data_IF_998313781209
#
_entry.id   IF_998313781209
#
_cell.length_a   1.000
_cell.length_b   1.000
_cell.length_c   1.000
_cell.angle_alpha   90.00
_cell.angle_beta   90.00
_cell.angle_gamma   90.00
#
_symmetry.space_group_name_H-M   'P 1'
#
loop_
_entity.id
_entity.type
_entity.pdbx_description
1 polymer ?
#
# COMPACT_ATOMS: atom_id res chain seq x y z
N UNK A 1 19.03 26.98 -47.52
CA UNK A 1 19.17 26.26 -46.12
C UNK A 1 17.68 25.21 -45.86
N UNK A 2 17.40 24.44 -45.56
CA UNK A 2 16.90 23.38 -44.64
C UNK A 2 16.15 24.31 -43.05
N UNK A 3 14.81 25.03 -43.72
CA UNK A 3 14.34 26.12 -42.50
C UNK A 3 13.56 24.89 -41.47
N UNK A 4 14.16 23.86 -41.57
CA UNK A 4 14.08 23.04 -40.16
C UNK A 4 14.56 21.31 -40.06
N UNK A 5 15.10 21.21 -38.97
CA UNK A 5 15.79 19.96 -38.54
C UNK A 5 15.43 18.82 -38.38
N UNK A 6 15.34 17.55 -38.76
CA UNK A 6 14.96 16.26 -38.42
C UNK A 6 15.95 16.30 -36.84
N UNK A 7 15.18 16.13 -35.90
CA UNK A 7 15.32 15.57 -34.27
C UNK A 7 15.13 14.47 -34.16
N UNK A 8 13.59 13.83 -33.84
CA UNK A 8 13.41 12.62 -33.51
C UNK A 8 12.82 11.93 -34.72
N UNK A 9 13.04 10.76 -34.59
CA UNK A 9 12.35 9.53 -35.71
C UNK A 9 10.95 9.16 -35.08
N UNK A 10 10.43 8.67 -35.77
CA UNK A 10 8.52 8.34 -35.35
C UNK A 10 8.69 7.28 -34.20
N UNK A 11 9.60 6.44 -34.35
CA UNK A 11 9.31 5.24 -32.98
C UNK A 11 9.97 6.33 -31.61
N UNK A 12 11.40 7.53 -31.60
CA UNK A 12 10.89 7.66 -30.20
C UNK A 12 9.89 8.95 -29.64
N UNK A 13 8.89 9.12 -30.99
CA UNK A 13 7.66 9.72 -30.69
C UNK A 13 6.84 9.07 -30.24
N UNK A 14 6.61 7.96 -30.83
CA UNK A 14 5.70 6.43 -30.12
C UNK A 14 6.15 6.72 -29.36
N UNK A 15 7.45 6.21 -28.33
CA UNK A 15 7.64 5.85 -27.45
C UNK A 15 7.12 7.01 -26.48
N UNK A 16 7.19 8.09 -26.82
CA UNK A 16 7.24 9.66 -25.54
C UNK A 16 5.83 9.23 -25.65
N UNK A 17 4.58 9.57 -26.57
CA UNK A 17 3.38 9.15 -26.38
C UNK A 17 2.95 8.47 -25.51
N UNK A 18 3.46 7.04 -26.10
CA UNK A 18 3.08 5.75 -24.59
C UNK A 18 3.66 6.08 -23.36
N UNK A 19 4.39 7.09 -23.14
CA UNK A 19 5.18 6.83 -21.60
C UNK A 19 4.44 8.29 -21.08
N UNK A 20 3.81 9.06 -21.97
CA UNK A 20 3.05 10.70 -21.41
C UNK A 20 1.96 9.88 -21.07
N UNK A 21 1.26 8.78 -22.15
CA UNK A 21 -0.56 8.43 -21.78
C UNK A 21 0.06 7.49 -20.29
N UNK A 22 0.60 6.25 -20.25
CA UNK A 22 0.87 6.17 -19.03
C UNK A 22 1.31 6.44 -17.76
N UNK A 23 2.77 7.41 -17.92
CA UNK A 23 2.95 8.33 -16.45
C UNK A 23 1.46 9.46 -16.47
N UNK A 24 0.83 9.98 -17.09
CA UNK A 24 -0.10 10.94 -16.77
C UNK A 24 -1.50 9.93 -16.31
N UNK A 25 -1.84 8.80 -16.40
CA UNK A 25 -2.74 7.78 -15.78
C UNK A 25 -2.25 6.92 -14.69
N UNK A 26 -1.31 6.80 -14.67
CA UNK A 26 -0.27 6.19 -13.02
C UNK A 26 -0.20 7.67 -12.19
N UNK A 27 -0.01 8.82 -12.86
CA UNK A 27 -0.20 10.16 -11.56
C UNK A 27 -1.21 10.15 -10.90
N UNK A 28 -2.57 10.54 -12.53
CA UNK A 28 -3.83 10.68 -11.69
C UNK A 28 -4.07 9.43 -10.62
N UNK A 29 -4.24 8.26 -10.96
CA UNK A 29 -4.89 6.97 -10.18
C UNK A 29 -3.67 7.07 -8.90
N UNK A 30 -2.34 7.10 -8.98
CA UNK A 30 -1.69 7.44 -7.97
C UNK A 30 -2.18 8.24 -6.81
N UNK A 31 -2.45 9.46 -7.23
CA UNK A 31 -2.35 11.27 -6.65
C UNK A 31 -3.83 10.56 -6.16
N UNK A 32 -4.84 10.05 -6.68
CA UNK A 32 -6.08 9.88 -5.86
C UNK A 32 -6.32 8.92 -4.69
N UNK A 33 -5.17 7.85 -4.83
CA UNK A 33 -4.97 6.96 -4.01
C UNK A 33 -4.41 7.73 -2.77
N UNK A 34 -3.07 8.44 -3.21
CA UNK A 34 -2.87 8.62 -1.77
C UNK A 34 -3.23 9.68 -1.46
N UNK A 35 -4.12 10.94 -1.87
CA UNK A 35 -5.02 11.66 -1.37
C UNK A 35 -6.31 11.31 -1.14
N UNK A 36 -6.82 10.18 -0.37
CA UNK A 36 -8.06 10.06 -0.84
C UNK A 36 -9.24 10.65 0.11
N UNK A 37 -9.07 11.41 0.97
CA UNK A 37 -10.06 12.18 1.42
C UNK A 37 -10.05 13.61 0.81
N UNK A 38 -8.88 13.66 0.15
CA UNK A 38 -9.30 15.03 -0.68
C UNK A 38 -10.65 14.89 -1.54
N UNK A 39 -11.19 15.97 -1.58
CA UNK A 39 -12.94 16.52 -2.31
C UNK A 39 -12.91 16.14 -3.21
N UNK A 40 -11.40 16.26 -4.07
CA UNK A 40 -11.38 15.87 -5.47
C UNK A 40 -11.03 14.78 -5.61
N UNK A 41 -10.73 13.92 -5.13
CA UNK A 41 -9.85 12.63 -5.03
C UNK A 41 -11.14 11.56 -4.96
N UNK A 42 -12.36 11.74 -4.23
CA UNK A 42 -13.72 11.30 -4.24
C UNK A 42 -14.35 11.57 -5.42
N UNK A 43 -14.18 11.99 -5.52
CA UNK A 43 -15.31 12.62 -7.48
C UNK A 43 -14.40 11.80 -8.37
N UNK A 44 -13.53 11.61 -8.46
CA UNK A 44 -12.51 11.25 -9.30
C UNK A 44 -12.54 9.61 -9.18
N UNK A 45 -12.23 9.10 -7.76
CA UNK A 45 -11.94 7.79 -7.74
C UNK A 45 -13.60 7.19 -7.93
N UNK A 46 -14.99 8.03 -7.86
CA UNK A 46 -16.53 7.70 -8.24
C UNK A 46 -16.11 7.68 -9.76
N UNK A 47 -15.80 8.62 -9.69
CA UNK A 47 -16.04 8.77 -11.89
C UNK A 47 -15.36 7.70 -12.52
N UNK A 48 -14.07 6.88 -11.99
CA UNK A 48 -13.28 6.00 -12.33
C UNK A 48 -13.82 4.45 -11.93
N UNK A 49 -15.10 4.98 -11.29
CA UNK A 49 -15.42 3.19 -10.98
C UNK A 49 -15.26 2.56 -9.68
N UNK A 50 -14.64 3.59 -8.83
CA UNK A 50 -14.56 3.18 -7.13
C UNK A 50 -13.18 3.13 -7.22
N UNK A 51 -12.57 2.49 -5.96
CA UNK A 51 -11.46 2.41 -5.32
C UNK A 51 -10.48 1.40 -6.53
N UNK A 52 -11.80 0.27 -6.68
CA UNK A 52 -10.72 -1.17 -7.18
C UNK A 52 -10.46 -1.06 -8.78
N UNK A 53 -11.68 -0.07 -9.02
CA UNK A 53 -11.06 0.45 -10.57
C UNK A 53 -9.85 1.05 -10.96
N UNK A 54 -9.71 1.87 -9.57
CA UNK A 54 -8.79 3.12 -9.93
C UNK A 54 -7.12 2.33 -9.45
N UNK A 55 -7.27 1.43 -8.53
CA UNK A 55 -6.05 -0.06 -8.46
C UNK A 55 -5.94 -0.90 -9.49
N UNK A 56 -6.69 -1.36 -10.29
CA UNK A 56 -6.48 -1.75 -11.38
C UNK A 56 -5.99 -0.81 -12.55
N UNK A 57 -6.43 0.15 -12.78
CA UNK A 57 -6.40 0.77 -14.06
C UNK A 57 -4.65 1.33 -13.52
N UNK A 58 -4.67 1.65 -12.28
CA UNK A 58 -2.85 1.83 -11.68
C UNK A 58 -2.19 0.80 -12.09
N UNK A 59 -2.23 -0.69 -12.17
CA UNK A 59 -1.90 -1.69 -12.48
C UNK A 59 -1.70 -2.09 -13.78
N UNK A 60 -2.74 -1.90 -15.00
CA UNK A 60 -2.74 -2.17 -15.95
C UNK A 60 -1.82 -0.79 -16.72
N UNK A 61 -1.47 0.29 -16.56
CA UNK A 61 -0.46 1.37 -16.80
C UNK A 61 0.97 1.03 -16.65
N UNK A 62 1.11 0.98 -15.01
CA UNK A 62 2.50 0.35 -14.30
C UNK A 62 2.90 -0.94 -15.72
N UNK A 63 1.95 -1.89 -15.91
CA UNK A 63 2.41 -2.92 -16.87
C UNK A 63 2.51 -2.24 -17.97
N UNK A 64 2.09 -1.24 -19.32
CA UNK A 64 2.32 -0.73 -20.04
C UNK A 64 3.72 0.24 -19.35
N UNK A 65 3.54 0.81 -18.95
CA UNK A 65 5.21 1.55 -18.67
C UNK A 65 6.41 0.49 -18.61
N UNK A 66 6.41 -0.60 -17.66
CA UNK A 66 7.30 -1.69 -18.21
C UNK A 66 7.52 -2.33 -19.43
N UNK A 67 6.25 -2.29 -19.94
CA UNK A 67 6.83 -2.99 -21.54
C UNK A 67 7.52 -1.36 -22.55
N UNK A 68 7.49 -0.63 -21.87
CA UNK A 68 8.00 0.53 -22.56
C UNK A 68 9.19 0.46 -22.16
N UNK A 69 9.68 0.19 -20.65
CA UNK A 69 11.05 0.17 -20.91
C UNK A 69 11.26 -0.94 -21.51
N UNK A 70 11.21 -1.68 -21.31
CA UNK A 70 11.57 -3.21 -22.45
C UNK A 70 11.78 -2.74 -23.59
N UNK A 71 10.90 -2.18 -24.63
CA UNK A 71 10.85 -1.50 -25.68
C UNK A 71 12.04 -0.45 -25.44
N UNK A 72 12.36 0.44 -24.71
CA UNK A 72 13.04 1.79 -24.88
C UNK A 72 14.91 1.15 -24.43
N UNK A 73 15.26 0.09 -23.75
CA UNK A 73 16.48 -0.91 -23.40
C UNK A 73 17.04 -1.49 -25.10
N UNK A 74 16.26 -2.22 -25.58
CA UNK A 74 15.86 -2.54 -26.89
C UNK A 74 16.54 -2.00 -27.98
N UNK A 75 15.75 -0.41 -27.97
CA UNK A 75 15.86 1.28 -28.90
C UNK A 75 17.55 1.54 -28.95
N UNK A 76 17.37 1.48 -28.03
CA UNK A 76 19.20 2.05 -27.00
C UNK A 76 19.93 1.21 -27.65
N UNK A 77 19.60 -0.49 -27.44
CA UNK A 77 20.91 -1.09 -27.69
C UNK A 77 20.75 -1.72 -28.91
N UNK A 78 19.50 -1.52 -30.02
CA UNK A 78 19.89 -0.96 -31.37
C UNK A 78 20.24 0.13 -32.01
N UNK A 79 20.47 1.41 -31.51
CA UNK A 79 20.91 2.26 -31.80
C UNK A 79 22.24 2.57 -31.56
N UNK A 80 22.76 1.46 -30.22
CA UNK A 80 23.93 1.57 -29.77
C UNK A 80 24.95 0.48 -31.00
N UNK A 81 24.23 -0.60 -31.42
CA UNK A 81 25.09 -1.13 -31.53
C UNK A 81 24.59 -1.61 -33.08
N UNK A 82 23.49 -1.63 -34.01
CA UNK A 82 23.30 -1.65 -35.11
C UNK A 82 23.69 -0.44 -35.77
N UNK A 83 23.40 1.27 -35.13
CA UNK A 83 23.45 2.08 -35.86
C UNK A 83 24.62 3.03 -35.22
N UNK A 84 25.46 2.11 -34.57
CA UNK A 84 26.64 2.82 -33.74
C UNK A 84 26.56 4.33 -33.49
N UNK A 85 25.22 4.95 -33.60
CA UNK A 85 24.90 6.23 -32.46
C UNK A 85 25.76 6.75 -31.45
N UNK A 86 26.68 7.43 -31.42
CA UNK A 86 27.24 8.04 -29.94
C UNK A 86 26.55 7.91 -29.30
N UNK A 87 27.10 7.47 -27.85
CA UNK A 87 27.10 8.09 -26.22
C UNK A 87 26.19 9.11 -25.91
N UNK A 88 25.29 10.27 -26.72
CA UNK A 88 25.11 11.58 -26.53
C UNK A 88 24.16 11.69 -25.19
N UNK A 89 23.21 11.17 -24.59
CA UNK A 89 22.57 10.78 -23.37
C UNK A 89 23.35 10.45 -22.56
N UNK A 90 24.91 10.33 -22.49
CA UNK A 90 25.55 10.16 -21.38
C UNK A 90 25.74 11.38 -20.64
N UNK A 91 25.61 11.48 -19.17
CA UNK A 91 26.50 12.87 -19.07
C UNK A 91 27.89 12.86 -19.01
N UNK A 92 28.91 14.04 -19.19
CA UNK A 92 30.16 13.89 -19.32
C UNK A 92 30.58 15.26 -18.59
N UNK A 93 31.66 15.87 -18.47
CA UNK A 93 32.36 16.73 -18.12
C UNK A 93 32.13 17.96 -18.42
N UNK A 94 31.88 17.97 -19.95
CA UNK A 94 31.05 19.11 -20.74
C UNK A 94 29.63 19.57 -19.84
N UNK A 95 29.03 18.83 -19.42
CA UNK A 95 27.52 19.07 -18.90
C UNK A 95 27.46 19.89 -17.75
N UNK A 96 29.14 19.31 -16.33
CA UNK A 96 28.88 20.09 -15.63
C UNK A 96 29.75 21.44 -15.87
N UNK A 97 30.14 21.54 -17.01
CA UNK A 97 30.80 23.41 -17.05
C UNK A 97 29.44 23.72 -17.78
N UNK A 98 28.17 23.40 -18.26
CA UNK A 98 27.14 23.69 -18.82
C UNK A 98 26.72 24.02 -17.88
N UNK A 99 25.98 23.39 -17.01
CA UNK A 99 25.22 24.13 -15.69
C UNK A 99 26.00 24.69 -15.00
N UNK A 100 27.48 24.65 -14.43
CA UNK A 100 28.20 26.29 -14.02
C UNK A 100 28.16 27.05 -15.13
N UNK A 101 28.43 27.42 -16.09
CA UNK A 101 28.20 28.61 -16.92
C UNK A 101 26.62 28.87 -16.99
N UNK A 102 25.29 27.97 -16.78
CA UNK A 102 24.37 28.33 -16.45
C UNK A 102 24.13 28.77 -15.64
N UNK A 103 24.31 28.49 -14.50
CA UNK A 103 24.56 29.37 -13.43
C UNK A 103 24.79 30.55 -13.53
N UNK A 104 26.06 30.93 -13.89
CA UNK A 104 26.71 32.27 -13.92
C UNK A 104 25.89 33.11 -14.94
N UNK A 105 25.26 32.64 -15.82
CA UNK A 105 24.54 33.21 -17.10
C UNK A 105 23.30 33.78 -16.39
N UNK A 106 22.65 32.69 -15.34
CA UNK A 106 21.55 33.42 -14.54
C UNK A 106 21.84 34.32 -13.73
N UNK A 107 22.75 34.01 -12.89
CA UNK A 107 23.17 35.48 -12.40
C UNK A 107 24.22 36.68 -12.92
N UNK A 108 23.94 37.00 -14.40
CA UNK A 108 24.22 37.81 -14.95
C UNK A 108 25.54 38.27 -14.82
N UNK A 109 26.08 36.90 -14.84
CA UNK A 109 28.07 37.09 -14.97
C UNK A 109 28.50 36.49 -16.40
N UNK A 110 27.16 35.90 -17.28
CA UNK A 110 28.07 35.27 -18.74
C UNK A 110 26.70 36.14 -19.92
N UNK A 111 27.39 36.66 -20.72
CA UNK A 111 26.48 37.66 -21.57
C UNK A 111 25.39 36.81 -22.63
N UNK A 112 26.10 35.51 -22.43
CA UNK A 112 25.49 34.48 -23.54
C UNK A 112 25.47 32.69 -22.24
N UNK A 113 24.17 32.51 -22.80
CA UNK A 113 24.10 31.23 -22.62
C UNK A 113 24.70 29.98 -23.03
N UNK A 114 25.05 29.15 -22.68
CA UNK A 114 26.37 28.04 -22.56
C UNK A 114 25.82 27.44 -24.36
N UNK A 115 26.73 26.85 -25.19
CA UNK A 115 26.60 26.52 -26.45
C UNK A 115 26.04 24.39 -26.02
N UNK A 116 25.22 23.97 -26.53
CA UNK A 116 25.09 22.68 -26.30
C UNK A 116 24.90 22.06 -27.31
N UNK A 117 25.09 20.36 -27.27
CA UNK A 117 24.92 19.96 -28.08
C UNK A 117 23.68 19.01 -28.90
N UNK A 118 23.21 18.22 -29.02
CA UNK A 118 22.07 17.48 -29.30
C UNK A 118 21.48 17.15 -28.04
N UNK A 119 21.64 16.91 -26.89
CA UNK A 119 20.72 16.96 -25.73
C UNK A 119 21.94 17.70 -24.83
N UNK A 120 20.81 18.89 -24.13
CA UNK A 120 21.42 19.66 -23.41
C UNK A 120 21.84 18.99 -22.02
N UNK A 121 22.14 19.95 -21.01
CA UNK A 121 22.50 19.16 -19.68
C UNK A 121 21.41 19.20 -18.78
N UNK A 122 20.40 19.90 -19.30
CA UNK A 122 18.57 20.11 -18.67
C UNK A 122 17.98 18.65 -19.09
N UNK A 123 18.15 18.25 -20.46
CA UNK A 123 17.76 17.36 -21.19
C UNK A 123 17.74 15.98 -20.55
N UNK A 124 19.37 15.90 -20.73
CA UNK A 124 20.36 14.58 -19.56
C UNK A 124 19.94 14.33 -18.29
N UNK A 125 19.85 15.44 -17.53
CA UNK A 125 18.76 15.35 -16.10
C UNK A 125 17.92 15.06 -15.75
N UNK A 126 16.88 15.47 -16.53
CA UNK A 126 15.40 15.11 -17.09
C UNK A 126 15.38 13.62 -17.16
N UNK A 127 16.19 12.98 -17.98
CA UNK A 127 16.14 12.01 -18.64
C UNK A 127 16.63 11.13 -17.28
N UNK A 128 17.35 11.16 -16.94
CA UNK A 128 18.46 10.26 -15.90
C UNK A 128 17.41 10.41 -14.19
N UNK A 129 16.84 11.37 -14.40
CA UNK A 129 16.09 11.57 -13.17
C UNK A 129 14.61 10.38 -13.50
N UNK A 130 13.89 10.08 -14.97
CA UNK A 130 12.81 9.55 -14.99
C UNK A 130 13.33 8.39 -15.02
N UNK A 131 14.69 8.00 -15.29
CA UNK A 131 15.58 6.75 -14.90
C UNK A 131 15.39 6.12 -13.87
N UNK A 132 16.22 6.79 -12.86
CA UNK A 132 16.27 6.41 -11.79
C UNK A 132 14.86 6.30 -10.82
N UNK A 133 13.65 7.44 -11.18
CA UNK A 133 12.26 7.31 -10.59
C UNK A 133 11.72 6.03 -11.05
N UNK A 134 11.46 5.77 -12.63
CA UNK A 134 11.30 4.81 -13.32
C UNK A 134 11.71 3.00 -12.51
N UNK A 135 12.90 3.11 -11.92
CA UNK A 135 13.54 1.85 -11.42
C UNK A 135 13.04 2.16 -10.06
N UNK A 136 12.96 2.74 -9.20
CA UNK A 136 12.54 3.64 -7.65
C UNK A 136 10.95 2.64 -7.96
N UNK A 137 10.37 2.87 -9.13
CA UNK A 137 8.37 3.06 -9.21
C UNK A 137 8.19 1.22 -9.18
N UNK A 138 9.05 0.90 -9.98
CA UNK A 138 9.19 -0.34 -10.47
C UNK A 138 9.53 -1.59 -9.01
N UNK A 139 10.33 -1.56 -8.45
CA UNK A 139 10.96 -1.92 -7.12
C UNK A 139 10.19 -1.71 -6.45
N UNK A 140 9.58 -0.69 -5.52
CA UNK A 140 9.00 -0.50 -4.25
C UNK A 140 7.51 -0.39 -5.36
N UNK A 141 6.95 -0.30 -6.19
CA UNK A 141 5.79 -1.07 -7.17
C UNK A 141 5.08 -2.65 -6.64
N UNK A 142 6.56 -3.03 -7.12
CA UNK A 142 6.37 -4.53 -6.69
C UNK A 142 6.17 -5.21 -5.41
N UNK A 143 6.97 -4.68 -4.39
CA UNK A 143 6.66 -5.03 -2.65
C UNK A 143 5.64 -4.39 -2.30
N UNK A 144 4.49 -3.50 -3.29
CA UNK A 144 3.69 -2.85 -2.64
C UNK A 144 2.11 -3.83 -3.36
N UNK A 145 2.48 -4.53 -4.25
CA UNK A 145 1.85 -5.49 -5.17
C UNK A 145 1.82 -6.84 -4.18
N UNK A 146 3.19 -7.01 -4.15
CA UNK A 146 3.44 -8.57 -3.65
C UNK A 146 3.69 -8.58 -2.03
N UNK A 147 2.57 -7.84 -1.18
CA UNK A 147 3.31 -7.99 0.29
C UNK A 147 3.33 -9.04 0.88
N UNK A 148 3.14 -10.41 0.46
CA UNK A 148 3.26 -11.55 1.05
C UNK A 148 4.24 -12.11 0.70
N UNK A 149 4.69 -12.05 -0.08
CA UNK A 149 5.92 -12.86 -0.78
C UNK A 149 7.15 -11.80 -0.52
N UNK A 150 7.07 -10.32 -0.33
CA UNK A 150 7.87 -9.41 0.15
C UNK A 150 8.53 -9.75 1.54
N UNK A 151 7.15 -10.31 2.68
CA UNK A 151 7.63 -10.33 3.92
C UNK A 151 8.09 -11.76 4.38
N UNK A 152 8.26 -12.41 2.78
CA UNK A 152 8.86 -13.94 2.91
C UNK A 152 10.29 -13.78 2.35
N UNK A 153 10.33 -12.61 2.25
CA UNK A 153 12.34 -12.41 1.57
C UNK A 153 13.10 -11.47 2.52
N UNK A 154 11.88 -10.78 2.74
CA UNK A 154 12.72 -9.12 3.71
C UNK A 154 11.91 -9.01 4.86
N UNK A 155 12.29 -8.19 5.80
CA UNK A 155 12.07 -7.77 7.15
C UNK A 155 10.65 -6.97 6.56
N UNK A 156 9.25 -6.81 7.39
CA UNK A 156 8.36 -6.89 7.33
C UNK A 156 7.86 -5.40 7.11
N UNK A 157 9.45 -4.26 7.79
CA UNK A 157 9.53 -3.36 7.50
C UNK A 157 9.92 -2.69 6.39
N UNK A 158 9.63 -3.45 5.10
CA UNK A 158 10.39 -2.99 3.63
C UNK A 158 8.97 -2.87 3.39
N UNK A 159 8.06 -2.89 3.37
CA UNK A 159 6.65 -3.00 2.70
C UNK A 159 6.18 -1.41 3.25
N UNK A 160 5.64 -1.05 4.40
CA UNK A 160 5.73 0.42 4.61
C UNK A 160 6.99 1.46 3.89
N UNK A 161 8.04 1.13 4.24
CA UNK A 161 9.23 1.49 3.49
C UNK A 161 8.98 1.99 1.96
N UNK A 162 9.11 0.91 1.73
CA UNK A 162 8.29 0.63 -0.16
C UNK A 162 6.97 1.77 -0.50
N UNK A 163 5.90 2.02 0.71
CA UNK A 163 5.02 3.03 0.29
C UNK A 163 5.60 4.11 0.13
N UNK A 164 6.38 4.58 0.89
CA UNK A 164 6.90 6.39 1.41
C UNK A 164 7.99 6.10 0.46
N UNK A 165 8.62 5.17 -0.31
CA UNK A 165 9.48 5.35 -1.19
C UNK A 165 9.05 5.66 -2.94
N UNK A 166 7.70 5.06 -2.98
CA UNK A 166 6.64 4.57 -3.63
C UNK A 166 5.96 6.02 -3.97
N UNK A 167 5.52 6.34 -2.74
CA UNK A 167 4.13 7.42 -3.37
C UNK A 167 5.06 8.54 -3.00
N UNK A 168 6.42 8.95 -2.45
CA UNK A 168 7.33 10.28 -2.60
C UNK A 168 7.97 10.24 -3.43
N UNK A 169 8.94 9.07 -4.28
CA UNK A 169 9.21 9.20 -6.18
C UNK A 169 7.73 9.67 -6.72
N UNK A 170 6.66 9.19 -6.69
CA UNK A 170 5.50 9.58 -7.52
C UNK A 170 5.25 10.68 -7.78
N UNK A 171 5.10 11.82 -6.29
CA UNK A 171 4.89 12.99 -5.72
C UNK A 171 6.01 13.67 -6.76
N UNK A 172 7.31 13.30 -6.31
CA UNK A 172 8.95 13.98 -7.33
C UNK A 172 9.06 13.70 -8.30
N UNK A 173 8.34 12.60 -8.91
CA UNK A 173 8.01 12.57 -10.85
C UNK A 173 6.95 13.89 -11.38
N UNK A 174 5.73 13.73 -10.71
CA UNK A 174 4.59 14.22 -10.98
C UNK A 174 5.21 15.96 -10.97
N UNK A 175 6.17 16.22 -9.96
CA UNK A 175 6.10 17.61 -9.84
C UNK A 175 7.13 18.46 -10.77
N UNK A 176 8.65 17.04 -10.68
CA UNK A 176 9.41 17.44 -11.73
C UNK A 176 8.39 17.13 -13.24
N UNK A 177 7.80 16.68 -13.59
CA UNK A 177 6.92 17.11 -14.90
C UNK A 177 6.34 18.31 -14.81
N UNK A 178 5.64 18.30 -13.95
CA UNK A 178 4.83 19.88 -14.12
C UNK A 178 5.96 21.61 -13.80
N UNK A 179 6.52 21.11 -12.68
CA UNK A 179 7.30 22.20 -13.03
C UNK A 179 8.57 22.36 -13.74
N UNK A 180 9.40 21.41 -14.10
CA UNK A 180 10.84 21.47 -14.58
C UNK A 180 10.28 21.36 -16.38
N UNK A 181 9.75 19.87 -16.50
CA UNK A 181 9.58 19.61 -17.79
C UNK A 181 8.56 20.26 -18.73
N UNK A 182 6.99 20.68 -18.18
CA UNK A 182 6.59 21.26 -19.01
C UNK A 182 6.89 22.94 -18.67
N UNK A 183 7.74 23.75 -18.18
CA UNK A 183 8.18 25.29 -18.10
C UNK A 183 9.06 24.64 -19.40
N UNK A 184 10.39 24.29 -19.42
CA UNK A 184 11.00 23.56 -20.51
C UNK A 184 10.34 23.59 -21.71
N UNK A 185 9.91 22.68 -21.78
CA UNK A 185 9.24 22.57 -23.12
C UNK A 185 7.82 23.34 -23.92
N UNK A 186 7.20 23.47 -22.73
CA UNK A 186 5.57 24.42 -23.31
C UNK A 186 5.78 25.47 -22.59
N UNK A 187 6.17 26.02 -22.09
CA UNK A 187 6.13 27.29 -21.53
C UNK A 187 7.28 28.73 -22.13
N UNK A 188 8.13 27.83 -21.50
CA UNK A 188 9.27 29.26 -21.70
C UNK A 188 9.82 29.22 -23.18
N UNK A 189 9.76 28.33 -23.78
CA UNK A 189 9.61 27.42 -25.39
C UNK A 189 8.42 26.42 -25.86
N UNK A 190 7.84 27.09 -26.66
CA UNK A 190 7.07 26.22 -27.47
C UNK A 190 7.42 24.76 -28.49
N UNK A 191 8.24 23.55 -27.69
CA UNK A 191 9.04 23.00 -28.55
C UNK A 191 7.89 21.39 -28.84
N UNK A 192 7.61 21.95 -30.43
CA UNK A 192 6.57 20.86 -30.82
C UNK A 192 7.73 19.88 -31.50
N UNK A 193 9.41 19.41 -31.24
CA UNK A 193 9.65 18.34 -32.24
C UNK A 193 9.30 17.07 -32.06
N UNK A 194 8.44 16.91 -30.41
CA UNK A 194 8.47 15.39 -30.46
C UNK A 194 7.07 15.00 -30.65
N UNK A 195 6.26 16.00 -31.11
CA UNK A 195 5.06 15.91 -31.89
C UNK A 195 5.15 15.59 -33.49
N UNK A 196 6.22 16.35 -33.93
CA UNK A 196 6.78 16.65 -35.26
C UNK A 196 7.68 15.77 -35.76
N UNK A 197 8.84 15.96 -35.18
CA UNK A 197 9.77 15.30 -35.49
C UNK A 197 10.97 16.18 -35.78
N UNK A 198 10.66 17.37 -36.43
CA UNK A 198 11.36 18.32 -36.60
C UNK A 198 11.26 19.66 -35.42
N UNK A 199 12.65 20.36 -35.54
CA UNK A 199 12.61 21.56 -35.35
C UNK A 199 13.26 22.91 -36.03
N UNK A 200 12.83 24.11 -35.79
CA UNK A 200 13.42 25.14 -37.08
C UNK A 200 15.24 25.45 -36.61
N UNK A 201 15.59 26.08 -37.57
CA UNK A 201 17.33 26.70 -37.27
C UNK A 201 17.04 27.53 -36.45
N UNK A 202 15.60 28.14 -35.91
CA UNK A 202 16.65 29.15 -35.01
C UNK A 202 16.26 28.88 -33.86
N UNK A 203 15.40 27.80 -33.35
CA UNK A 203 15.13 27.08 -31.93
C UNK A 203 16.55 26.37 -32.21
N UNK A 204 16.57 25.57 -32.98
CA UNK A 204 18.27 25.04 -33.19
C UNK A 204 19.56 25.91 -32.75
N UNK A 205 19.72 27.08 -33.15
CA UNK A 205 20.87 27.61 -33.00
C UNK A 205 20.75 28.11 -31.34
N UNK A 206 19.43 28.05 -31.33
CA UNK A 206 19.46 28.97 -29.52
C UNK A 206 19.28 27.91 -28.45
N UNK A 207 19.36 26.51 -28.69
CA UNK A 207 19.34 25.11 -27.63
C UNK A 207 19.95 24.67 -27.79
N UNK A 208 20.39 24.33 -29.18
CA UNK A 208 21.21 23.14 -29.94
C UNK A 208 22.40 23.42 -30.70
N UNK A 209 23.36 24.45 -30.34
CA UNK A 209 24.12 25.14 -31.26
C UNK A 209 25.00 24.46 -31.84
N UNK A 210 25.64 23.37 -31.12
CA UNK A 210 26.54 22.62 -31.51
C UNK A 210 26.65 21.41 -32.59
N UNK A 211 24.93 20.82 -31.64
CA UNK A 211 24.29 20.11 -32.94
C UNK A 211 24.09 20.82 -34.13
N UNK A 212 23.65 22.08 -34.70
CA UNK A 212 23.40 22.29 -35.43
C UNK A 212 24.84 22.75 -36.44
N UNK A 213 25.36 23.21 -35.76
CA UNK A 213 27.33 23.03 -36.31
C UNK A 213 27.32 22.55 -37.24
N UNK A 214 27.40 21.21 -36.90
CA UNK A 214 27.85 20.05 -36.66
C UNK A 214 27.33 19.45 -38.10
N UNK A 215 25.93 19.77 -38.16
CA UNK A 215 24.75 19.07 -39.12
C UNK A 215 25.56 20.27 -40.24
N UNK A 216 25.71 21.73 -40.31
CA UNK A 216 26.14 22.46 -41.17
C UNK A 216 27.13 22.54 -41.79
N UNK A 217 27.75 21.96 -40.77
CA UNK A 217 29.39 21.66 -41.34
C UNK A 217 29.49 20.42 -42.23
N UNK A 218 28.28 19.71 -42.01
CA UNK A 218 28.78 18.36 -42.42
C UNK A 218 29.36 17.34 -41.74
N UNK A 219 29.98 17.72 -40.03
CA UNK A 219 30.35 16.57 -39.63
C UNK A 219 29.90 16.00 -38.71
N UNK A 220 28.49 16.14 -38.76
CA UNK A 220 27.01 15.36 -38.05
C UNK A 220 27.55 14.14 -38.23
N UNK A 221 26.91 13.02 -37.01
CA UNK A 221 27.14 11.77 -37.33
C UNK A 221 26.22 11.15 -38.39
N UNK A 222 27.29 10.23 -39.54
CA UNK A 222 26.15 10.05 -39.91
C UNK A 222 26.05 8.24 -40.08
N UNK A 223 24.77 7.72 -39.83
CA UNK A 223 24.68 5.95 -39.34
C UNK A 223 25.25 5.50 -40.54
N UNK A 224 25.98 3.90 -40.19
CA UNK A 224 26.74 2.99 -41.03
C UNK A 224 25.96 2.95 -42.08
N UNK A 225 26.61 2.57 -43.71
CA UNK A 225 25.82 2.11 -44.92
C UNK A 225 24.82 0.70 -43.91
N UNK A 226 23.44 0.76 -45.21
CA UNK A 226 22.45 -0.24 -44.96
C UNK A 226 23.03 -1.10 -44.37
N UNK A 227 24.21 -1.72 -45.51
CA UNK A 227 24.49 -3.50 -45.56
C UNK A 227 25.07 -3.28 -43.98
N UNK A 228 26.04 -2.73 -43.48
CA UNK A 228 26.77 -3.23 -42.63
C UNK A 228 25.73 -3.20 -40.87
N UNK A 229 24.90 -1.98 -41.40
CA UNK A 229 23.62 -2.16 -40.15
C UNK A 229 22.74 -3.36 -40.34
N UNK A 230 22.36 -3.59 -41.52
CA UNK A 230 21.49 -5.01 -41.57
C UNK A 230 22.40 -6.25 -41.10
N UNK A 231 23.71 -6.51 -41.54
CA UNK A 231 24.83 -7.21 -41.04
C UNK A 231 24.46 -7.35 -39.23
N UNK A 232 24.37 -6.56 -38.81
CA UNK A 232 24.62 -6.02 -37.13
C UNK A 232 22.77 -6.42 -36.81
N UNK A 233 21.99 -5.87 -37.63
CA UNK A 233 20.40 -5.78 -37.23
C UNK A 233 19.98 -7.68 -37.32
N UNK A 234 20.51 -8.65 -38.04
CA UNK A 234 20.47 -9.66 -38.40
C UNK A 234 21.10 -10.68 -36.92
N UNK A 235 22.00 -10.35 -36.40
CA UNK A 235 22.32 -10.24 -35.25
C UNK A 235 21.72 -10.05 -33.53
N UNK A 236 21.65 -8.95 -34.03
CA UNK A 236 20.78 -8.17 -32.62
C UNK A 236 19.77 -8.07 -32.74
N UNK A 237 18.79 -8.82 -33.57
CA UNK A 237 17.17 -8.86 -33.81
C UNK A 237 16.95 -10.02 -32.88
N UNK A 238 17.86 -10.98 -33.48
CA UNK A 238 17.35 -12.66 -32.59
C UNK A 238 17.59 -12.80 -30.87
N UNK A 239 18.92 -11.69 -31.04
CA UNK A 239 19.36 -11.82 -29.27
C UNK A 239 18.32 -10.94 -28.57
N UNK A 240 18.01 -9.74 -28.87
CA UNK A 240 17.11 -8.63 -28.35
C UNK A 240 15.68 -9.16 -28.12
N UNK A 241 15.25 -10.23 -29.41
CA UNK A 241 13.91 -10.92 -28.91
C UNK A 241 14.11 -11.94 -27.74
N UNK A 242 15.06 -12.90 -27.77
CA UNK A 242 15.18 -13.42 -27.02
C UNK A 242 15.39 -12.80 -24.92
N UNK A 243 16.40 -11.80 -24.65
CA UNK A 243 16.07 -10.73 -24.03
C UNK A 243 15.07 -10.31 -23.86
N UNK A 244 14.23 -9.67 -24.73
CA UNK A 244 12.59 -9.32 -24.25
C UNK A 244 11.61 -10.13 -23.87
N UNK A 245 11.93 -11.41 -24.97
CA UNK A 245 10.88 -12.56 -24.56
C UNK A 245 11.15 -13.00 -22.68
N UNK A 246 12.71 -13.09 -22.24
CA UNK A 246 12.78 -13.03 -20.84
C UNK A 246 12.10 -12.28 -20.10
N UNK A 247 12.35 -10.66 -20.63
CA UNK A 247 11.76 -9.48 -19.39
C UNK A 247 10.39 -9.57 -19.68
N UNK A 248 10.03 -9.97 -21.00
CA UNK A 248 8.47 -9.97 -21.04
C UNK A 248 7.51 -11.06 -20.14
N UNK A 249 8.45 -11.84 -20.03
CA UNK A 249 7.90 -13.47 -19.38
C UNK A 249 8.12 -12.88 -17.78
N UNK A 250 9.08 -12.03 -17.34
CA UNK A 250 9.55 -11.88 -15.91
C UNK A 250 8.91 -10.41 -15.40
N UNK A 251 7.79 -9.57 -16.39
CA UNK A 251 7.02 -8.83 -16.34
C UNK A 251 5.57 -9.75 -15.84
N UNK A 252 5.20 -10.82 -17.08
CA UNK A 252 4.12 -11.62 -16.82
C UNK A 252 4.34 -12.10 -15.11
N UNK A 253 5.19 -13.09 -14.92
CA UNK A 253 5.61 -13.38 -13.30
C UNK A 253 5.37 -12.33 -12.52
N UNK A 254 5.52 -11.14 -12.68
CA UNK A 254 5.44 -10.56 -11.63
C UNK A 254 4.14 -9.83 -11.67
N UNK A 255 3.37 -9.77 -12.85
CA UNK A 255 2.30 -9.49 -12.79
C UNK A 255 1.05 -10.44 -12.26
N UNK A 256 1.26 -11.54 -12.86
CA UNK A 256 0.65 -13.06 -12.54
C UNK A 256 0.89 -13.27 -11.51
N UNK A 257 1.70 -13.11 -9.94
CA UNK A 257 2.37 -13.69 -9.11
C UNK A 257 1.60 -12.60 -7.77
N UNK A 258 -0.02 -13.92 -7.68
CA UNK A 258 -0.80 -12.98 -7.12
C UNK A 258 -0.45 -14.25 -5.41
N UNK A 259 -0.03 -13.22 -4.77
CA UNK A 259 0.15 -13.96 -3.13
C UNK A 259 0.03 -12.15 -2.41
N UNK A 260 -1.05 -11.99 -2.61
CA UNK A 260 -1.75 -10.50 -1.98
C UNK A 260 -2.30 -10.70 -1.11
N UNK A 261 -2.57 -11.75 -0.02
CA UNK A 261 -3.79 -11.97 0.81
C UNK A 261 -4.64 -11.80 0.41
N UNK A 262 -6.33 -12.42 1.47
CA UNK A 262 -7.28 -12.92 1.62
C UNK A 262 -8.29 -11.87 0.79
N UNK A 263 -9.65 -12.58 0.11
CA UNK A 263 -10.39 -11.66 -0.41
C UNK A 263 -11.21 -10.52 0.71
N UNK A 264 -11.33 -9.18 0.08
CA UNK A 264 -12.02 -8.47 1.04
C UNK A 264 -13.37 -8.94 0.75
N UNK A 265 -13.94 -9.31 2.15
CA UNK A 265 -15.51 -9.77 2.26
C UNK A 265 -16.02 -9.02 1.73
N UNK A 266 -17.00 -9.11 0.83
CA UNK A 266 -18.11 -8.22 0.38
C UNK A 266 -19.23 -7.82 1.80
N UNK A 267 -19.16 -6.44 1.67
CA UNK A 267 -20.14 -6.11 3.15
C UNK A 267 -21.00 -7.36 3.27
N UNK A 268 -21.44 -7.32 4.02
CA UNK A 268 -22.85 -8.61 4.68
C UNK A 268 -23.93 -7.67 4.32
N UNK A 269 -24.53 -8.62 3.13
CA UNK A 269 -25.72 -8.29 2.37
C UNK A 269 -26.49 -8.09 3.89
N UNK A 270 -26.63 -6.28 4.18
CA UNK A 270 -27.92 -6.18 5.21
C UNK A 270 -29.31 -7.03 5.42
N UNK A 271 -29.18 -8.43 5.93
CA UNK A 271 -30.60 -9.20 6.24
C UNK A 271 -31.29 -8.63 7.34
N UNK A 272 -32.49 -7.96 7.02
CA UNK A 272 -32.92 -7.36 8.18
C UNK A 272 -33.64 -8.37 9.02
N UNK A 273 -32.48 -8.37 10.13
CA UNK A 273 -32.77 -9.02 11.63
C UNK A 273 -33.96 -9.53 12.22
N UNK A 274 -34.58 -8.01 11.82
CA UNK A 274 -35.94 -7.63 11.97
C UNK A 274 -37.05 -7.90 11.52
N UNK A 275 -37.91 -8.65 11.18
CA UNK A 275 -39.12 -8.73 10.84
C UNK A 275 -40.15 -8.88 12.11
N UNK A 276 -41.05 -7.57 12.37
CA UNK A 276 -41.78 -7.84 13.69
C UNK A 276 -42.19 -8.55 14.08
N UNK A 277 -42.50 -9.51 14.48
CA UNK A 277 -43.73 -10.94 14.64
C UNK A 277 -44.90 -10.17 15.34
N UNK A 278 -45.78 -9.95 14.24
CA UNK A 278 -47.35 -9.68 14.57
C UNK A 278 -47.91 -10.69 15.25
N UNK A 279 -48.32 -10.67 16.69
CA UNK A 279 -48.66 -11.31 17.85
C UNK A 279 -50.11 -11.37 17.57
N UNK A 280 -50.40 -12.00 16.56
CA UNK A 280 -51.77 -12.87 17.07
C UNK A 280 -51.83 -14.49 17.72
N UNK A 281 -52.72 -13.98 18.79
CA UNK A 281 -52.74 -14.56 20.07
C UNK A 281 -53.26 -16.19 19.36
N UNK A 282 -53.01 -17.40 19.95
CA UNK A 282 -53.55 -18.16 20.26
C UNK A 282 -52.61 -19.27 21.49
N UNK A 283 -53.72 -19.64 22.55
CA UNK A 283 -53.47 -20.22 23.70
C UNK A 283 -52.99 -21.68 23.30
N UNK A 284 -51.88 -22.40 23.71
CA UNK A 284 -52.36 -23.60 23.90
C UNK A 284 -50.93 -24.56 24.01
N UNK A 285 -50.72 -25.05 25.38
CA UNK A 285 -49.76 -26.19 25.67
C UNK A 285 -48.21 -26.10 25.43
N UNK A 286 -47.30 -26.26 26.77
CA UNK A 286 -46.49 -26.82 26.89
C UNK A 286 -46.44 -28.16 26.60
N UNK A 287 -45.40 -29.01 25.74
CA UNK A 287 -44.48 -29.80 25.43
C UNK A 287 -43.30 -29.39 26.61
N UNK A 288 -42.54 -29.89 27.24
CA UNK A 288 -41.47 -30.24 27.06
C UNK A 288 -41.08 -31.85 26.42
N UNK A 289 -40.06 -31.68 25.85
CA UNK A 289 -39.49 -32.76 25.14
C UNK A 289 -38.15 -32.92 25.48
N UNK A 290 -38.17 -33.58 26.14
CA UNK A 290 -36.43 -34.44 26.73
C UNK A 290 -35.76 -35.45 26.05
N UNK A 291 -35.13 -34.52 25.17
CA UNK A 291 -34.30 -35.86 24.25
C UNK A 291 -33.12 -36.29 24.95
N UNK A 292 -32.78 -37.44 25.41
CA UNK A 292 -31.69 -38.36 25.66
C UNK A 292 -30.87 -38.15 24.50
N UNK A 293 -29.51 -38.13 24.68
CA UNK A 293 -28.20 -38.28 24.31
C UNK A 293 -28.03 -39.78 24.40
N UNK A 294 -27.34 -40.55 23.64
CA UNK A 294 -26.41 -42.03 24.15
C UNK A 294 -25.61 -41.93 24.19
N UNK A 295 -24.53 -42.53 25.04
CA UNK A 295 -22.77 -43.00 24.63
C UNK A 295 -21.61 -42.15 24.72
N UNK A 296 -21.60 -41.76 26.38
CA UNK A 296 -20.18 -41.70 26.86
C UNK A 296 -19.01 -42.46 26.37
N UNK A 297 -18.18 -42.14 25.75
CA UNK A 297 -16.85 -42.88 25.17
C UNK A 297 -16.05 -42.17 26.37
N UNK A 298 -15.88 -43.32 26.27
CA UNK A 298 -14.60 -42.95 28.13
C UNK A 298 -12.85 -42.26 27.51
N UNK A 299 -13.01 -41.17 26.64
CA UNK A 299 -11.84 -40.81 26.37
C UNK A 299 -11.04 -40.28 27.74
N UNK A 300 -9.35 -40.64 28.53
CA UNK A 300 -8.53 -40.50 28.71
C UNK A 300 -8.04 -39.61 29.20
N UNK A 301 -8.15 -39.22 30.90
CA UNK A 301 -7.87 -38.19 31.33
C UNK A 301 -6.45 -37.49 31.52
N UNK A 302 -5.68 -37.05 30.62
CA UNK A 302 -4.66 -36.43 30.67
C UNK A 302 -4.57 -35.50 31.63
N UNK A 303 -3.80 -35.29 32.70
CA UNK A 303 -3.56 -34.15 33.37
C UNK A 303 -4.02 -33.11 32.95
N UNK A 304 -5.00 -32.29 33.93
CA UNK A 304 -5.54 -30.82 33.75
C UNK A 304 -4.38 -29.93 33.77
N UNK A 305 -3.39 -29.87 32.90
CA UNK A 305 -2.02 -28.56 33.17
C UNK A 305 -2.12 -27.08 33.82
N UNK A 306 -1.18 -26.41 34.12
CA UNK A 306 -1.26 -25.09 34.16
C UNK A 306 -0.57 -24.65 32.88
N UNK A 307 -0.60 -23.33 32.94
CA UNK A 307 0.02 -22.17 31.71
C UNK A 307 1.47 -23.02 32.01
N UNK A 308 2.38 -22.83 33.01
CA UNK A 308 3.40 -23.05 32.72
C UNK A 308 4.40 -24.09 32.39
N UNK A 309 3.24 -25.17 32.10
CA UNK A 309 4.10 -26.61 32.25
C UNK A 309 3.19 -27.04 30.64
N UNK A 310 2.40 -26.85 30.17
CA UNK A 310 1.13 -27.56 29.06
C UNK A 310 0.74 -26.60 28.15
N UNK A 311 0.31 -25.10 28.57
CA UNK A 311 -0.45 -24.33 27.18
C UNK A 311 0.50 -23.80 26.88
N UNK A 312 1.73 -22.90 27.54
CA UNK A 312 2.96 -22.67 26.71
C UNK A 312 3.73 -23.27 26.20
N UNK A 313 4.20 -24.65 26.18
CA UNK A 313 4.60 -25.19 25.36
C UNK A 313 3.85 -25.88 24.03
N UNK A 314 2.45 -25.48 24.28
CA UNK A 314 1.51 -25.36 22.96
C UNK A 314 1.73 -24.50 22.11
N UNK A 315 1.97 -23.03 22.69
CA UNK A 315 1.76 -21.99 21.81
C UNK A 315 3.23 -21.85 21.09
N UNK A 316 4.63 -22.30 22.29
CA UNK A 316 5.76 -22.55 21.52
C UNK A 316 6.17 -23.08 20.71
N UNK A 317 5.80 -24.38 20.93
CA UNK A 317 5.99 -25.60 19.79
C UNK A 317 5.35 -25.33 18.55
N UNK A 318 3.96 -24.68 18.47
CA UNK A 318 3.31 -24.69 17.23
C UNK A 318 4.01 -22.78 16.71
N UNK A 319 4.94 -22.87 17.57
CA UNK A 319 5.48 -21.26 16.99
C UNK A 319 4.44 -20.05 16.77
N UNK A 320 3.44 -20.08 18.20
CA UNK A 320 1.96 -19.29 18.07
C UNK A 320 2.99 -17.72 18.29
N UNK A 321 4.12 -17.96 19.75
CA UNK A 321 5.33 -16.66 20.45
C UNK A 321 6.17 -16.63 18.88
N UNK A 322 6.07 -16.86 17.90
CA UNK A 322 7.33 -15.73 16.58
C UNK A 322 6.30 -14.74 16.39
N UNK A 323 4.97 -14.72 16.41
CA UNK A 323 4.07 -13.03 15.87
C UNK A 323 3.21 -12.70 16.71
N UNK A 324 2.95 -13.39 18.01
CA UNK A 324 2.17 -13.38 19.60
C UNK A 324 3.19 -13.70 20.32
N UNK A 325 4.54 -12.53 20.47
CA UNK A 325 5.61 -12.83 21.39
C UNK A 325 6.26 -11.13 22.01
N UNK A 326 6.34 -11.69 23.14
CA UNK A 326 7.55 -10.19 23.63
C UNK A 326 8.68 -9.24 22.18
N UNK A 327 8.59 -9.86 21.86
CA UNK A 327 9.42 -8.82 21.18
C UNK A 327 8.68 -8.52 19.15
N UNK A 328 7.22 -9.69 19.23
CA UNK A 328 5.99 -9.07 18.04
C UNK A 328 5.46 -9.49 18.69
N UNK A 329 3.95 -8.21 18.84
CA UNK A 329 2.51 -8.42 19.46
C UNK A 329 1.70 -8.01 18.01
N UNK A 330 1.74 -9.39 17.39
CA UNK A 330 0.53 -8.90 15.95
C UNK A 330 -0.67 -8.94 16.34
N UNK A 331 -1.69 -8.00 16.12
CA UNK A 331 -2.99 -7.51 16.84
C UNK A 331 -2.81 -7.27 18.11
N UNK A 332 -1.91 -6.95 18.59
CA UNK A 332 -1.95 -6.49 20.00
C UNK A 332 -2.01 -7.81 20.87
N UNK A 333 -2.02 -8.80 20.68
CA UNK A 333 -1.56 -10.19 21.40
C UNK A 333 -0.30 -10.82 21.62
N UNK A 334 -0.36 -10.95 23.13
CA UNK A 334 1.25 -11.55 23.26
C UNK A 334 0.96 -13.00 23.81
N UNK A 335 1.48 -14.09 23.65
CA UNK A 335 1.08 -14.93 24.11
C UNK A 335 2.64 -16.25 24.52
N UNK A 336 3.36 -15.08 24.81
CA UNK A 336 4.61 -15.14 25.44
C UNK A 336 4.51 -14.92 26.94
N UNK A 337 3.53 -14.96 27.86
CA UNK A 337 3.17 -14.80 28.78
C UNK A 337 2.16 -14.67 29.39
N UNK A 338 1.55 -15.22 30.18
CA UNK A 338 0.62 -15.41 31.13
C UNK A 338 -1.09 -14.23 30.62
N UNK A 339 -0.49 -13.34 31.72
CA UNK A 339 -0.93 -12.05 31.54
C UNK A 339 -1.58 -11.54 29.89
N UNK A 340 -0.45 -11.64 28.51
CA UNK A 340 -1.13 -11.58 27.43
C UNK A 340 -2.22 -12.80 26.69
N UNK A 341 -2.03 -13.75 27.31
CA UNK A 341 -3.15 -14.71 26.60
C UNK A 341 -4.24 -14.71 27.55
N UNK A 342 -4.64 -14.23 28.61
CA UNK A 342 -5.73 -13.80 29.26
C UNK A 342 -6.83 -12.27 28.05
N UNK A 343 -5.72 -11.88 27.69
CA UNK A 343 -6.29 -10.73 26.92
C UNK A 343 -7.20 -11.43 25.66
N UNK A 344 -6.96 -12.79 25.23
CA UNK A 344 -7.74 -13.64 24.17
C UNK A 344 -8.41 -14.87 24.65
N UNK A 345 -8.27 -14.75 26.19
CA UNK A 345 -8.81 -16.58 27.12
C UNK A 345 -9.98 -15.57 28.02
N UNK A 346 -10.96 -16.05 27.90
CA UNK A 346 -12.31 -15.89 28.48
C UNK A 346 -12.58 -17.14 29.68
N UNK A 347 -11.03 -16.57 30.91
CA UNK A 347 -11.40 -17.84 31.78
C UNK A 347 -12.66 -18.19 32.39
N UNK A 348 -12.52 -19.74 32.28
CA UNK A 348 -14.03 -20.92 32.64
C UNK A 348 -15.14 -20.51 31.09
N UNK A 349 -14.99 -19.95 30.29
CA UNK A 349 -15.86 -20.22 28.79
C UNK A 349 -15.26 -20.08 27.43
N UNK A 350 -14.58 -21.37 27.58
CA UNK A 350 -13.92 -21.58 26.10
C UNK A 350 -14.74 -20.85 24.84
N UNK A 351 -15.87 -20.83 24.52
CA UNK A 351 -16.75 -20.33 23.77
C UNK A 351 -16.61 -19.24 23.45
N UNK A 352 -16.92 -18.35 24.38
CA UNK A 352 -16.84 -17.15 24.27
C UNK A 352 -14.93 -16.51 23.98
N UNK A 353 -14.11 -17.14 24.20
CA UNK A 353 -12.44 -17.46 24.39
C UNK A 353 -12.13 -16.74 22.49
N UNK A 354 -12.00 -15.76 22.66
CA UNK A 354 -11.42 -15.34 20.81
C UNK A 354 -10.34 -16.46 20.42
N UNK A 355 -9.45 -17.29 21.10
CA UNK A 355 -8.44 -18.00 20.60
C UNK A 355 -9.20 -19.01 19.90
N UNK A 356 -10.03 -19.55 20.79
CA UNK A 356 -10.82 -20.61 20.54
C UNK A 356 -11.78 -20.70 18.90
N UNK A 357 -12.20 -19.10 19.61
CA UNK A 357 -13.48 -19.06 18.20
C UNK A 357 -12.61 -19.02 17.05
N UNK A 358 -11.29 -18.50 16.92
CA UNK A 358 -10.32 -18.42 15.60
C UNK A 358 -9.78 -19.23 15.34
N UNK A 359 -9.25 -20.50 16.77
CA UNK A 359 -8.77 -21.64 15.89
C UNK A 359 -9.94 -22.64 15.49
N UNK A 360 -10.88 -22.89 15.71
CA UNK A 360 -12.01 -23.37 15.15
C UNK A 360 -12.15 -23.06 13.81
N UNK A 361 -12.08 -22.07 13.30
CA UNK A 361 -12.90 -21.66 12.31
C UNK A 361 -11.29 -22.06 11.47
N UNK A 362 -9.79 -22.45 11.74
CA UNK A 362 -9.24 -22.22 11.19
C UNK A 362 -8.79 -21.49 9.71
N UNK A 363 -8.94 -20.31 9.79
CA UNK A 363 -8.76 -19.18 9.26
C UNK A 363 -7.43 -18.49 9.66
N UNK A 364 -6.88 -19.48 10.80
CA UNK A 364 -5.13 -18.59 11.19
C UNK A 364 -4.33 -19.50 10.48
N UNK A 365 -2.96 -18.59 10.36
CA UNK A 365 -1.69 -19.58 9.88
C UNK A 365 -0.91 -20.38 10.24
N UNK A 366 -1.26 -20.41 11.62
CA UNK A 366 -0.94 -21.71 12.49
C UNK A 366 -1.92 -21.74 13.40
N UNK A 367 -2.23 -23.04 12.86
CA UNK A 367 -3.20 -23.93 13.53
C UNK A 367 -3.34 -24.78 14.61
N UNK A 368 -3.78 -25.18 15.79
CA UNK A 368 -3.68 -26.46 16.58
C UNK A 368 -4.41 -27.40 15.88
N UNK A 369 -3.72 -28.51 16.53
CA UNK A 369 -4.56 -30.03 16.03
C UNK A 369 -5.27 -29.92 16.69
N UNK A 370 -6.68 -31.04 16.68
CA UNK A 370 -7.71 -31.51 17.45
C UNK A 370 -7.31 -31.93 19.31
N UNK A 371 -6.17 -32.23 19.43
CA UNK A 371 -5.80 -32.52 20.41
C UNK A 371 -5.43 -31.47 21.38
N UNK A 372 -4.59 -30.76 21.09
CA UNK A 372 -3.79 -29.20 21.48
C UNK A 372 -4.93 -28.31 21.65
N UNK A 373 -5.95 -28.07 20.39
CA UNK A 373 -7.02 -27.37 20.64
C UNK A 373 -8.13 -27.82 21.49
N UNK A 374 -8.03 -29.11 21.84
CA UNK A 374 -9.21 -29.51 22.98
C UNK A 374 -8.43 -29.30 24.46
N UNK A 375 -7.04 -29.77 24.53
CA UNK A 375 -6.15 -29.67 25.61
C UNK A 375 -6.36 -27.96 26.29
N UNK A 376 -6.14 -27.09 25.31
CA UNK A 376 -6.45 -25.40 25.67
C UNK A 376 -7.75 -25.13 26.09
N UNK A 377 -8.88 -25.84 25.49
CA UNK A 377 -10.07 -25.36 25.83
C UNK A 377 -10.38 -26.14 27.38
N UNK A 378 -10.16 -27.52 27.43
CA UNK A 378 -10.17 -28.01 28.96
C UNK A 378 -9.60 -26.91 30.27
N UNK A 379 -8.20 -26.56 29.99
CA UNK A 379 -7.55 -25.61 30.43
C UNK A 379 -8.57 -24.00 30.59
N UNK A 380 -9.22 -23.59 29.47
CA UNK A 380 -9.83 -22.13 29.93
C UNK A 380 -10.93 -22.68 30.67
N UNK A 381 -11.65 -23.71 30.38
CA UNK A 381 -13.03 -23.98 31.07
C UNK A 381 -12.65 -24.68 32.99
N UNK A 382 -11.22 -24.90 32.70
CA UNK A 382 -10.78 -25.36 34.34
C UNK A 382 -10.85 -23.65 34.89
N UNK A 383 -10.78 -22.53 33.90
CA UNK A 383 -10.49 -21.00 34.83
C UNK A 383 -9.17 -20.83 34.38
N UNK A 384 -8.74 -21.43 33.23
CA UNK A 384 -7.33 -20.61 32.66
C UNK A 384 -6.08 -20.71 34.29
N UNK A 385 -6.33 -21.52 34.62
CA UNK A 385 -4.82 -21.54 35.49
C UNK A 385 -3.97 -20.90 35.49
N UNK A 386 -2.74 -20.16 36.01
CA UNK A 386 -1.11 -20.15 35.61
C UNK A 386 -0.37 -21.10 36.25
N UNK A 387 -0.65 -21.25 37.62
CA UNK A 387 0.11 -22.27 38.48
C UNK A 387 -1.26 -23.50 38.93
N UNK A 388 -0.52 -24.81 38.71
CA UNK A 388 -0.87 -26.12 39.90
C UNK A 388 -1.38 -25.64 40.81
N UNK A 389 -2.58 -25.30 41.35
CA UNK A 389 -3.53 -25.67 42.88
C UNK A 389 -3.19 -23.32 43.08
N UNK A 390 -3.26 -22.88 42.20
CA UNK A 390 -4.00 -21.51 41.84
C UNK A 390 -5.41 -21.04 41.73
N UNK A 391 -5.78 -20.32 42.53
CA UNK A 391 -6.90 -19.44 42.12
C UNK A 391 -7.26 -18.65 40.77
N UNK A 392 -8.16 -18.97 40.44
CA UNK A 392 -8.43 -18.47 39.39
C UNK A 392 -8.52 -16.74 39.30
N UNK A 393 -8.03 -16.49 38.02
CA UNK A 393 -7.92 -14.75 37.96
C UNK A 393 -8.67 -14.17 38.57
N UNK A 394 -8.52 -13.01 39.48
CA UNK A 394 -9.68 -12.64 40.23
C UNK A 394 -9.38 -11.22 39.63
N UNK A 395 -10.55 -11.09 38.27
CA UNK A 395 -11.12 -10.20 37.15
C UNK A 395 -12.67 -10.65 37.09
N UNK A 396 -13.51 -11.22 37.79
CA UNK A 396 -15.02 -11.16 37.25
C UNK A 396 -15.47 -9.91 38.41
N UNK A 397 -16.07 -8.87 38.11
CA UNK A 397 -16.91 -7.85 38.57
C UNK A 397 -18.63 -8.02 37.71
N UNK A 398 -19.69 -8.79 38.55
CA UNK A 398 -20.52 -8.37 37.79
C UNK A 398 -20.97 -6.69 38.50
N UNK A 399 -20.47 -6.12 37.96
CA UNK A 399 -21.07 -4.80 37.54
C UNK A 399 -20.38 -3.65 36.27
N UNK A 400 -21.11 -2.64 36.07
CA UNK A 400 -21.05 -2.21 34.97
C UNK A 400 -18.92 -1.97 34.84
N UNK A 401 -18.76 -1.74 33.70
CA UNK A 401 -17.46 -0.61 33.93
C UNK A 401 -17.24 0.61 34.28
N UNK A 402 -16.03 0.80 34.93
CA UNK A 402 -16.05 2.51 35.23
C UNK A 402 -15.45 3.51 34.08
N UNK A 403 -15.17 4.57 34.48
CA UNK A 403 -14.59 5.64 33.53
C UNK A 403 -12.91 5.38 33.63
N UNK A 404 -12.28 5.05 34.86
CA UNK A 404 -11.09 5.07 35.33
C UNK A 404 -10.22 3.58 34.13
N UNK A 405 -11.38 2.85 34.74
CA UNK A 405 -11.60 1.44 33.97
C UNK A 405 -12.05 0.95 33.47
N UNK A 406 -12.54 0.59 31.98
CA UNK A 406 -11.83 0.87 31.23
C UNK A 406 -11.78 1.72 30.15
N UNK A 407 -12.70 2.73 30.44
CA UNK A 407 -13.24 3.65 29.81
C UNK A 407 -12.29 4.59 29.54
N UNK A 408 -11.58 5.16 29.90
CA UNK A 408 -10.48 5.91 29.93
C UNK A 408 -9.15 6.02 29.42
N UNK A 409 -9.27 4.60 29.38
CA UNK A 409 -7.86 4.02 28.80
C UNK A 409 -7.99 3.88 27.46
N UNK A 410 -9.48 3.64 27.04
CA UNK A 410 -10.22 3.02 26.07
C UNK A 410 -9.81 4.09 24.93
N UNK A 411 -10.36 5.56 25.25
CA UNK A 411 -10.38 7.03 24.85
C UNK A 411 -8.93 7.74 24.77
N UNK A 412 -8.47 7.13 25.77
CA UNK A 412 -6.89 7.66 25.71
C UNK A 412 -6.31 7.97 24.38
N UNK A 413 -6.07 6.71 23.50
CA UNK A 413 -5.88 6.89 22.00
C UNK A 413 -6.79 7.80 21.25
N UNK A 414 -8.25 8.03 21.79
CA UNK A 414 -8.81 9.15 20.64
C UNK A 414 -8.23 10.69 21.08
N UNK A 415 -7.36 10.59 22.42
CA UNK A 415 -7.12 12.05 22.74
C UNK A 415 -5.89 12.60 21.99
N UNK A 416 -5.25 11.84 20.77
CA UNK A 416 -4.53 12.79 20.21
C UNK A 416 -5.03 13.26 18.96
N UNK A 417 -6.18 13.06 18.72
CA UNK A 417 -6.98 13.50 17.54
C UNK A 417 -8.49 14.65 17.83
N UNK A 418 -8.57 14.07 18.98
CA UNK A 418 -10.18 14.52 19.59
C UNK A 418 -9.59 15.13 21.22
N UNK A 419 -8.89 15.87 21.70
CA UNK A 419 -8.01 16.64 22.61
C UNK A 419 -8.27 18.03 22.92
N UNK A 420 -7.98 18.53 24.15
CA UNK A 420 -8.16 19.72 24.23
C UNK A 420 -7.37 20.91 23.53
N UNK A 421 -6.50 20.37 23.32
CA UNK A 421 -5.07 21.00 22.45
C UNK A 421 -5.56 20.87 21.05
N UNK A 422 -6.08 19.67 20.39
CA UNK A 422 -6.39 19.51 19.00
C UNK A 422 -7.99 18.75 19.17
N UNK A 423 -9.11 19.69 19.13
CA UNK A 423 -10.54 19.21 19.05
C UNK A 423 -10.78 19.12 17.58
N UNK A 424 -10.87 17.92 16.97
CA UNK A 424 -11.10 17.66 15.71
C UNK A 424 -12.80 17.16 15.88
N UNK A 425 -13.35 17.78 14.76
CA UNK A 425 -14.57 18.50 15.05
C UNK A 425 -15.36 19.01 16.67
N UNK A 426 -14.54 19.45 16.84
CA UNK A 426 -14.79 20.25 18.13
C UNK A 426 -15.27 19.54 19.40
N UNK A 427 -14.42 18.29 19.61
CA UNK A 427 -14.53 17.72 20.72
C UNK A 427 -13.13 16.87 21.47
N UNK A 428 -13.64 16.92 22.41
CA UNK A 428 -12.29 16.71 23.73
C UNK A 428 -12.87 15.18 24.49
N UNK A 429 -12.18 13.91 24.09
CA UNK A 429 -12.13 12.90 25.01
C UNK A 429 -11.31 12.57 25.79
N UNK A 430 -10.75 13.37 26.54
CA UNK A 430 -9.57 13.11 27.15
C UNK A 430 -9.58 13.37 28.74
N UNK A 431 -10.95 13.66 29.11
CA UNK A 431 -11.68 13.43 30.90
C UNK A 431 -13.33 13.53 30.50
N UNK A 432 -13.87 12.99 31.70
CA UNK A 432 -15.50 12.10 31.88
C UNK A 432 -16.10 13.64 31.39
N UNK A 433 -15.87 14.75 32.10
CA UNK A 433 -16.63 15.47 31.72
C UNK A 433 -16.76 16.20 29.97
N UNK A 434 -15.64 16.02 29.46
CA UNK A 434 -15.80 16.17 28.25
C UNK A 434 -16.07 15.50 27.37
N UNK A 435 -16.49 14.48 27.61
CA UNK A 435 -16.84 12.97 26.55
C UNK A 435 -18.50 12.90 27.06
N UNK A 436 -18.73 13.39 27.73
CA UNK A 436 -20.66 13.55 28.14
C UNK A 436 -21.19 14.58 27.15
N UNK A 437 -20.32 15.21 26.66
CA UNK A 437 -20.82 16.26 25.50
C UNK A 437 -21.48 15.58 24.15
N UNK A 438 -20.83 14.28 24.28
CA UNK A 438 -21.20 13.67 22.63
C UNK A 438 -21.73 11.91 23.33
N UNK A 439 -21.89 11.90 24.53
CA UNK A 439 -22.18 10.47 25.23
C UNK A 439 -23.53 10.84 25.85
N UNK A 440 -24.94 10.21 25.68
CA UNK A 440 -26.27 9.99 26.31
C UNK A 440 -26.28 8.94 27.19
N UNK A 441 -25.80 9.44 28.49
CA UNK A 441 -25.78 8.10 29.37
C UNK A 441 -27.45 7.60 29.08
N UNK A 442 -27.55 6.20 29.38
CA UNK A 442 -28.39 5.23 29.07
C UNK A 442 -28.70 4.74 28.01
N UNK A 443 -28.10 5.78 26.55
CA UNK A 443 -28.69 5.49 25.24
C UNK A 443 -27.55 5.37 24.68
N UNK A 444 -26.71 4.34 23.91
CA UNK A 444 -25.88 4.42 22.76
C UNK A 444 -25.98 4.41 21.81
N UNK A 445 -27.57 4.39 21.28
CA UNK A 445 -27.94 5.14 20.08
C UNK A 445 -28.08 6.16 19.64
N UNK A 446 -28.68 7.03 20.54
CA UNK A 446 -28.47 8.62 21.01
C UNK A 446 -26.67 9.15 21.00
N UNK A 447 -25.78 8.19 21.83
CA UNK A 447 -24.74 8.57 21.91
C UNK A 447 -23.22 8.53 20.43
N UNK A 448 -23.18 9.86 20.01
CA UNK A 448 -22.19 10.46 18.56
C UNK A 448 -20.87 9.18 18.73
N UNK A 449 -20.64 9.09 20.02
CA UNK A 449 -19.22 8.28 20.32
C UNK A 449 -19.01 7.07 19.51
N UNK A 450 -20.32 6.41 20.16
CA UNK A 450 -20.95 5.23 19.59
C UNK A 450 -21.70 4.47 17.98
N UNK A 451 -21.85 5.49 18.29
CA UNK A 451 -22.83 5.60 16.58
C UNK A 451 -21.59 5.85 15.52
N UNK A 452 -20.31 6.79 15.42
CA UNK A 452 -19.64 7.05 14.95
C UNK A 452 -18.78 5.67 14.66
N UNK A 453 -18.23 5.11 16.34
CA UNK A 453 -17.33 3.96 16.26
C UNK A 453 -18.19 2.82 15.62
N UNK A 454 -19.57 2.58 16.25
CA UNK A 454 -20.38 1.31 15.54
C UNK A 454 -20.44 1.21 14.14
N UNK A 455 -20.38 2.15 12.97
CA UNK A 455 -20.70 2.54 12.07
C UNK A 455 -19.38 2.25 10.84
N UNK A 456 -18.45 2.48 11.56
CA UNK A 456 -17.03 1.96 11.12
C UNK A 456 -16.13 2.66 10.24
N UNK A 457 -15.15 3.07 9.80
CA UNK A 457 -14.20 3.64 9.03
C UNK A 457 -13.62 4.46 9.68
N UNK A 458 -13.13 5.02 11.16
CA UNK A 458 -13.00 5.94 11.36
C UNK A 458 -11.85 5.44 11.78
N UNK A 459 -10.45 6.42 11.01
CA UNK A 459 -9.09 6.01 11.60
C UNK A 459 -8.55 5.88 13.04
N UNK A 460 -9.34 6.35 14.05
CA UNK A 460 -9.05 5.49 14.96
C UNK A 460 -10.31 4.35 15.82
N UNK A 461 -10.35 3.37 14.64
CA UNK A 461 -11.15 2.70 15.20
C UNK A 461 -11.05 1.19 16.27
N UNK A 462 -12.11 1.41 17.03
CA UNK A 462 -12.44 0.78 18.19
C UNK A 462 -12.59 -0.90 17.64
N UNK A 463 -12.27 -1.60 18.50
CA UNK A 463 -12.78 -3.12 18.06
C UNK A 463 -14.08 -3.48 18.58
N UNK A 464 -14.27 -4.57 17.73
CA UNK A 464 -15.87 -5.41 18.23
C UNK A 464 -15.52 -5.42 19.97
N UNK A 465 -14.72 -5.86 20.28
CA UNK A 465 -14.19 -6.11 22.08
C UNK A 465 -14.51 -4.69 22.87
N UNK A 466 -13.76 -4.11 22.52
CA UNK A 466 -13.94 -1.91 23.16
C UNK A 466 -15.49 -1.59 22.70
N UNK A 467 -15.96 -1.87 21.47
CA UNK A 467 -17.50 -0.99 21.03
C UNK A 467 -18.51 -1.54 22.42
N UNK A 468 -18.32 -2.92 22.39
CA UNK A 468 -19.23 -3.67 23.47
C UNK A 468 -18.93 -2.93 24.75
N UNK A 469 -17.51 -3.17 24.92
CA UNK A 469 -17.38 -2.67 26.44
C UNK A 469 -17.97 -0.99 26.70
N UNK A 470 -17.49 -0.21 25.70
CA UNK A 470 -18.26 0.84 25.56
C UNK A 470 -19.61 1.39 25.59
N UNK A 471 -20.60 0.32 24.65
CA UNK A 471 -21.72 0.37 25.14
C UNK A 471 -22.26 -0.17 26.18
N UNK A 472 -21.90 -1.03 26.72
CA UNK A 472 -22.40 -1.82 28.14
C UNK A 472 -21.89 -0.35 29.19
N UNK A 473 -20.69 0.34 29.09
CA UNK A 473 -21.00 1.74 29.73
C UNK A 473 -21.61 2.38 30.12
N UNK A 474 -22.27 2.97 28.57
CA UNK A 474 -22.94 4.11 28.18
C UNK A 474 -24.63 3.29 28.74
N UNK A 475 -24.50 2.24 28.20
CA UNK A 475 -25.98 1.79 28.98
C UNK A 475 -26.54 1.62 30.22
N UNK A 476 -25.24 1.16 30.62
CA UNK A 476 -25.51 1.42 32.74
C UNK A 476 -25.46 3.07 33.05
N UNK A 477 -25.41 4.43 32.18
CA UNK A 477 -25.56 5.46 32.51
C UNK A 477 -24.11 6.20 32.67
N UNK A 478 -23.05 5.52 31.96
CA UNK A 478 -21.97 6.25 31.79
C UNK A 478 -21.34 6.46 33.33
N UNK A 479 -21.02 5.49 34.56
CA UNK A 479 -21.06 5.81 35.39
C UNK A 479 -19.45 6.39 35.94
#
# INVERSE_FOLDING_TARGET
MADRYRRFNLSDRLEHVAQLTAFTALAVTGLVQRYSEAWLSRRLIDLLGGIEAVRIIHRIFATILMVAVVYHLGAIGYRKFVQRRPREMLPTSADIRAAAHSMRYLAGREAAPPLQGRFTWEEKVEYFALVWGTFVMIVSGFLLWNPIATSRLLPGQFVPAAKVFHSGEALLAVLAVIVWHMYHVHIRRFNTSMFTGYMSRRDMAHEHALELEAIEAGTAFTPPTDDASRRRAKIYLPAITGVAAILLGGIYLFVTFENTAIATIDPPEQVAIYAPVETTGTTGATVVTTTTLPGATTSTTTPLGAWEDTIEAIFRTQRCTDCHGNTMALGGVDLATYAGVLAVVTPGDPDRSPLIVLQEKGAHPTVLDDGQLAQVRAWIAAGALEALGGTPPTGVPGGAPGWEDPISGLLASCGSCHGAANPAAGLDLTSYEAALAVITPGDPDASRLYVVQAAGGHPGQLSEADLAVLREWIAAGAP
#
